data_IF_222429771775
#
_entry.id   IF_222429771775
#
_cell.length_a   1.000
_cell.length_b   1.000
_cell.length_c   1.000
_cell.angle_alpha   90.00
_cell.angle_beta   90.00
_cell.angle_gamma   90.00
#
_symmetry.space_group_name_H-M   'P 1'
#
loop_
_entity.id
_entity.type
_entity.pdbx_description
1 polymer ?
#
# COMPACT_ATOMS: atom_id res chain seq x y z
N UNK A 1 13.35 -77.47 45.11
CA UNK A 1 14.06 -77.11 44.85
C UNK A 1 14.00 -75.96 43.48
N UNK A 2 13.68 -74.79 43.10
CA UNK A 2 14.17 -73.78 43.76
C UNK A 2 12.97 -72.42 44.03
N UNK A 3 12.97 -71.62 44.82
CA UNK A 3 12.12 -70.43 45.84
C UNK A 3 12.27 -69.46 44.59
N UNK A 4 11.31 -68.34 44.68
CA UNK A 4 11.23 -66.98 45.48
C UNK A 4 11.00 -66.32 44.05
N UNK A 5 10.09 -65.11 44.02
CA UNK A 5 9.64 -64.11 43.86
C UNK A 5 10.24 -62.66 42.83
N UNK A 6 9.06 -62.27 42.29
CA UNK A 6 9.52 -61.39 41.58
C UNK A 6 10.40 -59.78 41.51
N UNK A 7 10.60 -58.72 40.96
CA UNK A 7 10.21 -57.71 41.59
C UNK A 7 9.30 -56.73 40.38
N UNK A 8 8.55 -56.43 41.19
CA UNK A 8 8.04 -54.46 40.85
C UNK A 8 9.33 -53.55 40.42
N UNK A 9 9.24 -52.99 39.02
CA UNK A 9 9.80 -51.90 38.62
C UNK A 9 8.70 -50.79 38.19
N UNK A 10 8.10 -50.42 39.56
CA UNK A 10 7.41 -49.00 39.35
C UNK A 10 8.29 -47.89 38.52
N UNK A 11 7.78 -46.70 38.97
CA UNK A 11 8.90 -45.45 38.55
C UNK A 11 8.82 -45.17 37.09
N UNK A 12 8.01 -44.28 36.09
CA UNK A 12 7.87 -42.62 35.94
C UNK A 12 8.48 -42.94 34.54
N UNK A 13 7.51 -42.96 33.43
CA UNK A 13 7.38 -40.97 33.18
C UNK A 13 6.36 -40.79 32.48
N UNK A 14 5.06 -40.02 33.00
CA UNK A 14 3.98 -39.06 32.88
C UNK A 14 5.08 -38.23 31.57
N UNK A 15 4.65 -38.20 30.81
CA UNK A 15 4.67 -37.16 29.16
C UNK A 15 3.95 -37.06 28.37
N UNK A 16 2.72 -36.40 28.37
CA UNK A 16 2.16 -35.15 27.72
C UNK A 16 2.09 -35.75 26.18
N UNK A 17 0.40 -36.23 26.25
CA UNK A 17 -0.64 -35.46 24.99
C UNK A 17 -0.44 -34.08 25.14
N UNK A 18 -0.17 -33.69 24.31
CA UNK A 18 -0.21 -32.23 24.03
C UNK A 18 -0.64 -32.53 22.00
N UNK A 19 -1.88 -32.50 21.58
CA UNK A 19 -2.19 -32.22 20.56
C UNK A 19 -2.52 -30.87 20.23
N UNK A 20 -1.89 -30.12 20.00
CA UNK A 20 -1.51 -28.85 19.42
C UNK A 20 -2.53 -28.76 18.60
N UNK A 21 -3.76 -28.60 18.97
CA UNK A 21 -4.79 -27.79 17.78
C UNK A 21 -4.30 -26.31 17.65
N UNK A 22 -3.56 -26.14 16.05
CA UNK A 22 -3.33 -24.96 15.33
C UNK A 22 -4.80 -24.30 15.45
N UNK A 23 -5.25 -23.43 16.14
CA UNK A 23 -6.18 -22.71 16.12
C UNK A 23 -5.58 -21.86 14.91
N UNK A 24 -6.29 -21.83 13.38
CA UNK A 24 -5.82 -20.75 12.47
C UNK A 24 -6.89 -19.35 13.22
N UNK A 25 -5.81 -18.66 14.38
CA UNK A 25 -6.17 -17.57 14.03
C UNK A 25 -6.16 -16.69 12.72
N UNK A 26 -7.50 -16.56 11.87
CA UNK A 26 -7.55 -15.67 10.96
C UNK A 26 -7.53 -14.45 12.00
N UNK A 27 -6.19 -13.89 11.72
CA UNK A 27 -6.21 -12.31 11.86
C UNK A 27 -7.09 -11.66 10.97
N UNK A 28 -8.44 -12.23 10.84
CA UNK A 28 -9.62 -10.78 10.57
C UNK A 28 -9.02 -9.88 11.53
N UNK A 29 -8.71 -9.06 11.48
CA UNK A 29 -8.48 -7.25 12.06
C UNK A 29 -9.90 -7.84 11.47
N UNK A 30 -11.40 -7.45 11.93
CA UNK A 30 -12.61 -7.21 12.08
C UNK A 30 -12.53 -5.53 11.73
N UNK A 31 -12.79 -5.32 10.59
CA UNK A 31 -12.31 -3.89 9.61
C UNK A 31 -13.29 -3.39 10.62
N UNK A 32 -13.08 -2.07 10.94
CA UNK A 32 -13.94 -1.03 11.52
C UNK A 32 -14.95 -0.86 10.37
N UNK A 33 -16.43 -1.28 10.79
CA UNK A 33 -17.57 -1.22 10.06
C UNK A 33 -18.92 -0.61 10.66
N UNK A 34 -18.77 0.14 9.35
CA UNK A 34 -20.33 1.06 10.03
C UNK A 34 -21.71 0.29 9.75
N UNK A 35 -22.89 0.73 10.81
CA UNK A 35 -23.63 -0.37 10.30
C UNK A 35 -24.74 -0.01 9.31
N UNK A 36 -24.31 0.76 8.38
CA UNK A 36 -24.68 0.29 7.20
C UNK A 36 -23.87 -0.71 5.86
N UNK A 37 -22.79 -1.15 6.45
CA UNK A 37 -21.94 -2.05 6.16
C UNK A 37 -20.91 -1.59 5.56
N UNK A 38 -20.42 0.04 5.46
CA UNK A 38 -18.70 0.86 4.68
C UNK A 38 -18.01 0.12 5.74
N UNK A 39 -16.87 -0.23 5.23
CA UNK A 39 -15.54 -0.21 5.87
C UNK A 39 -14.54 0.53 5.91
N UNK A 40 -14.41 1.51 6.83
CA UNK A 40 -13.47 2.47 7.25
C UNK A 40 -11.93 1.80 8.12
N UNK A 41 -10.88 2.91 7.95
CA UNK A 41 -9.43 2.55 8.40
C UNK A 41 -9.73 2.82 9.65
N UNK A 42 -9.05 2.03 10.73
CA UNK A 42 -9.12 2.12 12.17
C UNK A 42 -7.64 3.14 13.04
N UNK A 43 -6.51 3.16 11.84
CA UNK A 43 -5.49 3.79 12.16
C UNK A 43 -5.40 4.03 10.80
N UNK A 44 -4.50 5.39 10.81
CA UNK A 44 -3.90 5.83 9.70
C UNK A 44 -3.27 5.27 8.79
N UNK A 45 -3.31 5.07 7.33
CA UNK A 45 -2.13 4.91 6.43
C UNK A 45 -1.43 6.26 6.41
N UNK A 46 0.01 5.79 5.94
CA UNK A 46 0.91 6.99 6.19
C UNK A 46 1.68 7.01 4.62
N UNK A 47 1.91 8.42 3.88
CA UNK A 47 2.56 8.54 3.09
C UNK A 47 3.92 8.92 3.66
N UNK A 48 4.63 8.14 3.23
CA UNK A 48 5.97 7.57 3.30
C UNK A 48 7.01 8.30 2.58
N UNK A 49 6.71 8.79 1.09
CA UNK A 49 7.04 8.96 0.21
C UNK A 49 6.71 9.55 -1.06
N UNK A 50 7.06 10.26 -1.87
CA UNK A 50 6.95 11.05 -3.10
C UNK A 50 7.68 11.50 -3.85
N UNK A 51 8.14 10.67 -5.07
CA UNK A 51 9.26 11.25 -5.63
C UNK A 51 9.58 10.91 -7.30
N UNK A 52 10.06 11.54 -8.23
CA UNK A 52 10.66 11.07 -9.35
C UNK A 52 11.63 10.45 -9.57
N UNK A 53 11.73 9.61 -10.41
CA UNK A 53 13.20 8.87 -10.77
C UNK A 53 13.64 10.12 -11.96
N UNK A 54 13.52 11.18 -12.70
CA UNK A 54 13.77 12.08 -13.58
C UNK A 54 13.38 13.48 -12.82
N UNK A 55 13.86 14.49 -12.70
CA UNK A 55 13.48 15.84 -11.83
C UNK A 55 13.86 16.64 -12.79
N UNK A 56 14.31 16.63 -13.98
CA UNK A 56 14.23 18.15 -15.30
C UNK A 56 13.21 17.80 -16.07
N UNK A 57 12.59 19.26 -16.67
CA UNK A 57 11.83 19.57 -17.24
C UNK A 57 11.51 18.65 -18.45
N UNK A 58 10.94 18.54 -19.07
CA UNK A 58 10.34 17.21 -20.28
C UNK A 58 11.09 16.17 -20.33
N UNK A 59 11.87 15.58 -19.35
CA UNK A 59 12.31 14.83 -19.36
C UNK A 59 11.16 13.34 -19.36
N UNK A 60 11.88 12.44 -20.80
CA UNK A 60 10.77 11.85 -21.32
C UNK A 60 11.75 9.79 -20.43
N UNK A 61 10.04 9.46 -20.26
CA UNK A 61 10.23 7.85 -19.17
C UNK A 61 10.76 8.06 -17.55
N UNK A 62 9.93 9.36 -17.23
CA UNK A 62 10.39 9.75 -15.97
C UNK A 62 8.90 8.64 -15.33
N UNK A 63 9.54 8.19 -13.83
CA UNK A 63 8.54 7.62 -13.26
C UNK A 63 8.25 8.10 -11.84
N UNK A 64 6.82 8.64 -11.15
CA UNK A 64 6.57 9.17 -10.09
C UNK A 64 6.12 8.23 -9.24
N UNK A 65 6.76 7.84 -8.10
CA UNK A 65 6.82 6.57 -6.89
C UNK A 65 6.07 7.37 -5.84
N UNK A 66 5.00 6.46 -5.79
CA UNK A 66 4.50 6.85 -4.28
C UNK A 66 4.24 5.71 -3.30
N UNK A 67 4.74 5.83 -2.01
CA UNK A 67 5.11 4.96 -1.19
C UNK A 67 3.80 5.35 0.05
N UNK A 68 3.12 4.42 0.20
CA UNK A 68 2.12 4.38 1.39
C UNK A 68 2.49 3.25 2.22
N UNK A 69 2.61 3.29 3.34
CA UNK A 69 2.84 2.45 4.48
C UNK A 69 1.39 2.13 5.35
N UNK A 70 0.88 0.60 5.23
CA UNK A 70 -0.03 0.29 5.67
C UNK A 70 0.08 -0.51 7.33
N UNK A 71 0.19 0.41 8.50
CA UNK A 71 0.11 -0.43 9.76
C UNK A 71 -0.51 -1.54 9.77
N UNK A 72 0.36 -2.32 10.99
CA UNK A 72 -0.69 -3.35 11.18
C UNK A 72 -2.02 -3.49 11.89
N UNK A 73 -2.32 -2.28 12.79
CA UNK A 73 -3.46 -1.39 13.48
C UNK A 73 -4.40 -1.07 12.39
N UNK A 74 -3.95 -1.03 10.76
CA UNK A 74 -4.92 -0.48 10.26
C UNK A 74 -6.39 -0.73 10.19
N UNK A 75 -6.81 -2.27 10.18
CA UNK A 75 -8.15 -2.51 10.44
C UNK A 75 -8.62 -3.02 9.11
N UNK A 76 -8.41 -1.64 8.46
CA UNK A 76 -9.00 -2.62 7.25
C UNK A 76 -8.23 -2.51 5.89
N UNK A 77 -8.04 -3.24 4.86
CA UNK A 77 -7.30 -3.37 3.98
C UNK A 77 -7.17 -2.02 3.06
N UNK A 78 -6.23 -1.87 2.29
CA UNK A 78 -6.67 -0.74 0.93
C UNK A 78 -6.88 -1.35 -0.33
N UNK A 79 -8.05 -0.57 -0.45
CA UNK A 79 -9.14 -0.94 -1.61
C UNK A 79 -8.71 0.02 -2.95
N UNK A 80 -8.27 1.12 -2.73
CA UNK A 80 -8.56 2.66 -3.62
C UNK A 80 -7.43 3.36 -3.28
N UNK A 81 -6.62 4.01 -3.94
CA UNK A 81 -6.20 5.77 -3.91
C UNK A 81 -6.37 6.75 -4.92
N UNK A 82 -6.66 7.86 -4.42
CA UNK A 82 -6.78 8.94 -5.38
C UNK A 82 -5.37 9.68 -5.38
N UNK A 83 -5.12 10.26 -6.39
CA UNK A 83 -3.65 11.00 -6.19
C UNK A 83 -4.06 12.39 -6.94
N UNK A 84 -4.41 13.25 -6.54
CA UNK A 84 -5.26 14.74 -7.14
C UNK A 84 -4.07 15.67 -7.43
N UNK A 85 -4.06 16.03 -8.64
CA UNK A 85 -2.96 17.00 -8.67
C UNK A 85 -3.67 18.51 -8.56
N UNK A 86 -2.93 19.14 -7.31
CA UNK A 86 -3.44 20.25 -7.44
C UNK A 86 -2.79 21.40 -8.24
N UNK A 87 -3.91 22.13 -8.33
CA UNK A 87 -4.08 23.41 -9.28
C UNK A 87 -2.48 24.10 -9.63
N UNK A 88 -1.56 24.39 -10.94
CA UNK A 88 -0.32 24.60 -11.09
C UNK A 88 -0.31 25.06 -12.31
N UNK A 89 0.54 25.70 -12.77
CA UNK A 89 1.30 26.36 -14.01
C UNK A 89 0.99 25.02 -15.51
N UNK A 90 1.11 23.97 -14.80
CA UNK A 90 0.82 23.21 -16.05
C UNK A 90 0.28 21.57 -15.53
N UNK A 91 -1.44 20.97 -15.69
CA UNK A 91 -1.58 19.89 -15.49
C UNK A 91 -0.12 18.39 -16.22
N UNK A 92 0.27 17.65 -15.41
CA UNK A 92 0.78 16.77 -16.11
C UNK A 92 -0.04 15.68 -16.52
N UNK A 93 0.07 15.38 -17.81
CA UNK A 93 -0.12 13.93 -18.43
C UNK A 93 0.20 12.52 -17.65
N UNK A 94 -0.95 11.85 -17.65
CA UNK A 94 -0.08 10.70 -17.05
C UNK A 94 -0.91 9.34 -18.38
N UNK A 95 0.07 8.53 -18.19
CA UNK A 95 -0.35 7.15 -19.13
C UNK A 95 -0.86 6.14 -18.27
N UNK A 96 -1.89 6.25 -18.00
CA UNK A 96 -2.67 5.47 -16.50
C UNK A 96 -2.18 4.06 -16.94
N UNK A 97 -2.40 3.58 -18.18
CA UNK A 97 -2.37 1.88 -18.86
C UNK A 97 -1.10 1.53 -18.02
N UNK A 98 -0.08 2.27 -17.92
CA UNK A 98 1.64 1.72 -17.85
C UNK A 98 1.78 2.07 -16.05
N UNK A 99 0.64 2.46 -15.24
CA UNK A 99 0.57 2.37 -13.92
C UNK A 99 0.98 1.04 -13.42
N UNK A 100 1.84 0.34 -12.47
CA UNK A 100 1.93 -0.57 -11.61
C UNK A 100 1.90 -0.20 -10.08
N UNK A 101 1.64 -1.08 -9.12
CA UNK A 101 2.12 -1.26 -8.26
C UNK A 101 3.00 -2.61 -7.45
N UNK A 102 3.37 -2.48 -5.95
CA UNK A 102 4.09 -3.39 -6.22
C UNK A 102 4.77 -3.35 -4.28
N UNK A 103 4.94 -4.59 -3.39
CA UNK A 103 4.96 -4.40 -1.91
C UNK A 103 6.22 -3.78 -1.75
N UNK A 104 6.75 -3.00 -0.70
CA UNK A 104 7.94 -2.51 -0.60
C UNK A 104 8.05 -1.09 -1.06
N UNK A 105 9.03 -0.81 -0.92
CA UNK A 105 9.80 0.19 -1.38
C UNK A 105 11.05 0.29 -2.90
N UNK A 106 10.93 0.93 -3.68
CA UNK A 106 11.82 1.37 -4.59
C UNK A 106 12.97 -0.09 -5.14
N UNK A 107 13.54 0.14 -3.64
CA UNK A 107 14.64 0.00 -3.71
C UNK A 107 14.86 -2.05 -3.23
N UNK A 108 13.72 -2.23 -2.38
CA UNK A 108 13.29 -3.93 -1.80
C UNK A 108 12.04 -3.84 -2.28
N UNK A 109 11.78 -4.06 -3.65
CA UNK A 109 11.11 -4.48 -4.44
C UNK A 109 10.31 -5.83 -4.40
N UNK A 110 9.30 -5.79 -3.21
CA UNK A 110 8.81 -7.21 -3.26
C UNK A 110 7.54 -7.78 -4.31
N UNK A 111 6.32 -8.25 -4.15
CA UNK A 111 5.42 -8.98 -4.86
C UNK A 111 4.80 -7.86 -5.65
N UNK A 112 4.61 -7.65 -7.42
CA UNK A 112 3.96 -7.08 -8.28
C UNK A 112 2.44 -7.06 -7.51
N UNK A 113 1.63 -6.34 -7.23
CA UNK A 113 0.38 -6.45 -6.76
C UNK A 113 -0.82 -6.23 -8.26
N UNK A 114 -1.79 -6.91 -8.26
CA UNK A 114 -2.51 -6.68 -9.45
C UNK A 114 -3.42 -5.39 -9.35
N UNK A 115 -3.39 -4.64 -10.21
CA UNK A 115 -4.51 -3.67 -10.42
C UNK A 115 -5.89 -4.24 -10.93
N UNK A 116 -6.81 -3.43 -10.49
CA UNK A 116 -8.57 -3.73 -11.15
C UNK A 116 -8.42 -2.78 -12.44
N UNK A 117 -7.98 -1.40 -12.14
CA UNK A 117 -8.40 -0.54 -13.28
C UNK A 117 -7.55 0.70 -12.74
N UNK A 118 -7.40 1.47 -13.42
CA UNK A 118 -6.46 3.07 -13.23
C UNK A 118 -7.24 3.62 -14.12
N UNK A 119 -7.42 5.07 -13.60
CA UNK A 119 -7.91 6.21 -14.64
C UNK A 119 -7.55 7.31 -14.20
N UNK A 120 -8.03 8.40 -15.29
CA UNK A 120 -7.54 9.43 -15.12
C UNK A 120 -8.86 10.63 -15.35
N UNK A 121 -9.17 11.41 -14.36
CA UNK A 121 -10.24 12.39 -14.45
C UNK A 121 -10.05 13.35 -15.15
N UNK A 122 -10.07 13.87 -16.21
CA UNK A 122 -9.55 15.72 -16.43
C UNK A 122 -9.77 16.95 -15.84
N UNK A 123 -10.98 16.69 -15.07
CA UNK A 123 -11.92 17.31 -14.53
C UNK A 123 -11.11 17.38 -13.50
N UNK A 124 -10.92 16.64 -12.68
CA UNK A 124 -10.87 16.75 -11.31
C UNK A 124 -9.46 16.66 -10.82
N UNK A 125 -8.36 16.40 -12.52
CA UNK A 125 -6.91 15.99 -12.26
C UNK A 125 -6.49 14.84 -11.92
N UNK A 126 -7.82 13.70 -11.19
CA UNK A 126 -7.48 12.86 -10.69
C UNK A 126 -7.19 11.52 -11.00
N UNK A 127 -6.06 10.58 -10.28
CA UNK A 127 -5.78 9.54 -10.97
C UNK A 127 -6.26 8.52 -9.95
N UNK A 128 -7.20 7.58 -10.30
CA UNK A 128 -7.57 6.27 -9.38
C UNK A 128 -6.92 5.16 -9.43
N UNK A 129 -6.25 4.73 -8.38
CA UNK A 129 -5.64 3.25 -8.74
C UNK A 129 -6.75 2.43 -7.54
N UNK A 130 -7.56 1.62 -8.45
CA UNK A 130 -7.67 0.17 -7.83
C UNK A 130 -7.07 -0.85 -7.49
N UNK A 131 -6.80 -1.43 -6.43
CA UNK A 131 -6.58 -2.63 -5.86
C UNK A 131 -7.76 -4.01 -6.17
N UNK A 132 -6.68 -5.27 -6.66
CA UNK A 132 -8.08 -6.20 -6.67
C UNK A 132 -6.57 -7.87 -6.98
N UNK A 133 -6.69 -8.27 -6.02
CA UNK A 133 -7.38 -7.40 -4.26
C UNK A 133 -6.76 -6.66 -3.62
N UNK A 134 -7.44 -5.97 -2.60
CA UNK A 134 -7.15 -5.35 -1.95
C UNK A 134 -5.98 -5.42 -0.87
N UNK A 135 -5.39 -4.34 -0.60
CA UNK A 135 -4.07 -4.47 0.17
C UNK A 135 -4.04 -5.20 1.57
N UNK A 136 -3.33 -5.86 2.27
CA UNK A 136 -3.65 -5.93 3.60
C UNK A 136 -3.45 -4.97 4.48
N UNK A 137 -3.45 -5.02 5.82
CA UNK A 137 -3.15 -4.35 6.78
C UNK A 137 -1.02 -4.59 7.03
N UNK A 138 0.04 -4.27 7.44
CA UNK A 138 1.14 -4.85 7.71
C UNK A 138 2.22 -4.58 6.68
N UNK A 139 1.42 -3.79 5.27
CA UNK A 139 2.31 -4.24 4.47
C UNK A 139 2.99 -2.72 4.10
N UNK A 140 3.82 -2.34 2.77
CA UNK A 140 4.36 -1.13 2.15
C UNK A 140 4.13 -1.05 1.07
N UNK A 141 3.00 0.06 0.29
CA UNK A 141 2.80 -0.21 -1.18
C UNK A 141 3.29 0.92 -2.06
N UNK A 142 4.52 0.61 -2.80
CA UNK A 142 4.19 1.50 -3.55
C UNK A 142 3.69 1.56 -5.30
N UNK A 143 3.58 2.57 -5.18
CA UNK A 143 2.73 2.85 -6.89
C UNK A 143 3.46 3.45 -7.36
N UNK A 144 3.95 3.31 -9.03
CA UNK A 144 4.47 3.89 -10.11
C UNK A 144 3.44 4.06 -10.97
N UNK A 145 3.58 5.33 -11.07
CA UNK A 145 3.40 6.74 -12.02
C UNK A 145 3.77 6.68 -12.97
N UNK A 146 3.58 6.65 -14.47
CA UNK A 146 4.26 7.49 -15.64
C UNK A 146 3.77 8.46 -16.20
N UNK A 147 4.15 9.58 -16.23
CA UNK A 147 3.88 11.08 -16.75
C UNK A 147 3.99 10.69 -18.25
N UNK A 148 3.67 11.11 -18.98
CA UNK A 148 3.80 10.98 -20.86
C UNK A 148 5.14 11.90 -20.99
N UNK A 149 5.63 12.81 -19.94
CA UNK A 149 7.35 13.20 -19.95
C UNK A 149 7.02 14.16 -18.43
N UNK A 150 7.75 14.64 -17.88
CA UNK A 150 8.02 15.25 -16.92
C UNK A 150 7.41 16.90 -17.82
N UNK A 151 6.70 17.93 -16.79
CA UNK A 151 6.26 19.27 -17.10
C UNK A 151 7.48 20.36 -17.52
N UNK A 152 6.91 21.25 -18.63
CA UNK A 152 7.46 22.29 -19.37
C UNK A 152 8.31 23.02 -19.12
N UNK A 153 7.49 23.10 -17.62
CA UNK A 153 8.15 24.09 -16.53
C UNK A 153 8.73 23.59 -15.44
N UNK A 154 9.73 24.31 -14.96
CA UNK A 154 10.08 23.79 -13.13
C UNK A 154 9.35 24.44 -12.33
N UNK A 155 9.45 23.95 -10.76
CA UNK A 155 8.66 24.16 -9.66
C UNK A 155 7.88 23.01 -9.04
N UNK A 156 7.43 23.17 -8.01
CA UNK A 156 7.10 22.15 -7.76
C UNK A 156 5.49 22.19 -7.33
N UNK A 157 5.62 20.32 -7.99
CA UNK A 157 4.20 20.09 -7.93
C UNK A 157 3.72 18.88 -6.85
N UNK A 158 2.20 19.86 -6.57
CA UNK A 158 1.36 19.31 -5.68
C UNK A 158 0.73 18.21 -5.88
N UNK A 159 0.76 17.27 -5.33
CA UNK A 159 -0.60 16.22 -5.21
C UNK A 159 -1.55 15.69 -3.76
N UNK A 160 -2.38 16.11 -3.85
CA UNK A 160 -3.20 15.62 -3.02
C UNK A 160 -3.70 13.60 -3.12
N UNK A 161 -3.26 13.20 -1.75
CA UNK A 161 -3.12 11.70 -1.56
C UNK A 161 -4.05 11.48 -0.66
N UNK A 162 -5.32 10.37 -1.38
CA UNK A 162 -5.80 9.68 -0.69
C UNK A 162 -6.51 8.53 -0.61
N UNK A 163 -6.43 7.71 0.47
CA UNK A 163 -6.25 6.14 0.60
C UNK A 163 -7.99 5.91 1.00
N UNK A 164 -8.49 4.82 0.59
CA UNK A 164 -9.84 4.32 0.88
C UNK A 164 -10.03 2.76 1.37
N UNK A 165 -10.71 2.38 1.93
CA UNK A 165 -10.56 0.58 2.39
C UNK A 165 -11.85 0.44 0.78
N UNK A 166 -11.69 -0.93 0.90
CA UNK A 166 -12.81 -1.72 -0.08
C UNK A 166 -14.12 -1.43 0.16
N UNK A 167 -14.99 -1.29 -0.96
CA UNK A 167 -16.45 -1.23 -1.10
C UNK A 167 -16.95 0.18 -1.60
N UNK A 168 -17.56 0.01 -2.53
CA UNK A 168 -18.46 1.72 -2.82
C UNK A 168 -18.86 2.62 -1.59
N UNK A 169 -18.33 3.82 -1.60
CA UNK A 169 -18.81 4.93 -0.52
C UNK A 169 -18.09 4.88 0.66
N UNK A 170 -17.40 4.01 0.92
CA UNK A 170 -15.98 3.49 2.20
C UNK A 170 -15.60 5.23 2.25
N UNK A 171 -15.35 5.37 3.68
CA UNK A 171 -14.72 7.00 3.61
C UNK A 171 -13.46 6.64 3.78
N UNK A 172 -13.17 7.88 2.50
CA UNK A 172 -11.27 7.90 2.34
C UNK A 172 -10.73 8.71 3.74
N UNK A 173 -9.69 8.80 3.68
CA UNK A 173 -8.86 9.41 4.66
C UNK A 173 -7.15 10.16 3.78
N UNK A 174 -7.34 11.13 4.22
CA UNK A 174 -6.81 12.23 3.37
C UNK A 174 -5.16 11.97 3.74
N UNK A 175 -4.28 11.25 3.40
CA UNK A 175 -2.83 10.80 3.86
C UNK A 175 -2.21 12.43 3.66
N UNK A 176 -2.12 13.73 3.28
CA UNK A 176 -1.49 14.92 3.24
C UNK A 176 -1.36 15.25 1.46
N UNK A 177 -0.03 15.80 1.45
CA UNK A 177 0.24 16.25 -0.01
C UNK A 177 1.37 15.75 -0.09
N UNK A 178 1.79 15.14 -1.41
CA UNK A 178 3.06 14.64 -2.00
C UNK A 178 3.03 15.90 -2.91
N UNK A 179 4.92 16.14 -2.73
CA UNK A 179 5.85 17.60 -3.79
C UNK A 179 6.67 16.80 -4.44
N UNK A 180 6.12 16.60 -6.27
CA UNK A 180 7.79 16.68 -6.77
C UNK A 180 8.18 18.20 -7.11
N UNK A 181 9.30 18.26 -7.03
CA UNK A 181 10.63 19.32 -7.75
C UNK A 181 10.58 18.60 -8.59
N UNK A 182 10.11 20.27 -10.13
CA UNK A 182 10.78 19.88 -11.09
C UNK A 182 11.98 20.90 -11.49
N UNK A 183 13.05 20.60 -12.29
CA UNK A 183 14.22 21.57 -12.25
C UNK A 183 14.42 22.18 -13.76
N UNK A 184 14.85 23.44 -13.58
CA UNK A 184 15.13 23.84 -15.43
C UNK A 184 15.99 22.96 -16.10
N UNK A 185 16.15 23.28 -16.94
CA UNK A 185 17.25 22.80 -18.12
C UNK A 185 18.72 23.44 -17.87
N UNK A 186 19.18 23.09 -16.92
CA UNK A 186 20.59 23.71 -16.44
C UNK A 186 20.65 23.88 -14.60
N UNK A 187 19.87 23.41 -14.27
CA UNK A 187 19.75 23.58 -12.45
C UNK A 187 20.68 22.14 -11.95
N UNK A 188 21.44 22.64 -12.42
CA UNK A 188 22.38 20.53 -11.86
C UNK A 188 23.05 20.79 -10.60
N UNK A 189 22.93 21.00 -9.74
CA UNK A 189 24.14 20.71 -8.37
C UNK A 189 24.21 19.32 -7.70
#
# INVERSE_FOLDING_TARGET
MKSTFLPLKQIESLSKLALIAILAFDASSLAGQFPDGRIFFESSPTLVNFFATFQSVRAWGAKYYLIIALPPSLGAPLGTVTIQQQPNIQTIAFLVDQTFAFLGDRNQRGEKLTLKSTTFDPNTQTITVIFDPPVPPGNTVSIGLKPVQNPDYGGIYQFGITAYPPGDNSPGLALGVGRLTIYEAGDRW
#
